data_IF_181831422746
#
_entry.id   IF_181831422746
#
_cell.length_a   1.000
_cell.length_b   1.000
_cell.length_c   1.000
_cell.angle_alpha   90.00
_cell.angle_beta   90.00
_cell.angle_gamma   90.00
#
_symmetry.space_group_name_H-M   'P 1'
#
loop_
_entity.id
_entity.type
_entity.pdbx_description
1 polymer ?
#
# COMPACT_ATOMS: atom_id res chain seq x y z
N UNK A 1 27.45 38.71 2.63
CA UNK A 1 26.35 37.87 3.27
C UNK A 1 25.18 36.79 2.85
N UNK A 2 25.22 35.66 2.43
CA UNK A 2 24.44 35.03 1.17
C UNK A 2 23.40 34.61 1.99
N UNK A 3 22.49 34.65 2.29
CA UNK A 3 21.13 33.99 3.16
C UNK A 3 20.77 32.99 2.07
N UNK A 4 21.36 31.70 3.15
CA UNK A 4 20.89 30.65 2.31
C UNK A 4 19.56 30.13 2.75
N UNK A 5 18.49 29.77 1.95
CA UNK A 5 17.04 29.60 1.95
C UNK A 5 16.98 28.29 3.19
N UNK A 6 16.81 28.44 4.03
CA UNK A 6 16.88 28.18 5.28
C UNK A 6 15.85 26.97 4.94
N UNK A 7 15.43 25.22 4.92
CA UNK A 7 15.15 23.96 5.50
C UNK A 7 13.85 23.72 4.75
N UNK A 8 14.22 23.46 4.28
CA UNK A 8 13.59 21.89 3.35
C UNK A 8 12.91 20.78 4.70
N UNK A 9 12.36 21.75 5.82
CA UNK A 9 11.44 21.27 6.86
C UNK A 9 10.14 20.14 6.68
N UNK A 10 10.89 18.70 5.97
CA UNK A 10 9.69 17.76 6.20
C UNK A 10 8.32 17.93 5.98
N UNK A 11 8.15 16.86 4.86
CA UNK A 11 6.44 16.07 4.43
C UNK A 11 5.79 16.40 3.63
N UNK A 12 6.09 15.72 2.65
CA UNK A 12 5.17 15.36 1.76
C UNK A 12 4.08 14.90 1.99
N UNK A 13 2.64 15.53 2.33
CA UNK A 13 1.60 15.33 2.96
C UNK A 13 0.88 14.48 1.28
N UNK A 14 0.58 13.08 1.37
CA UNK A 14 0.06 12.29 0.28
C UNK A 14 -1.21 13.29 -0.54
N UNK A 15 -0.65 14.56 -1.06
CA UNK A 15 -1.39 15.13 -1.98
C UNK A 15 -0.65 15.80 -3.02
N UNK A 16 -0.32 14.71 -4.31
CA UNK A 16 0.41 14.90 -5.40
C UNK A 16 0.07 16.52 -5.77
N UNK A 17 -0.82 17.10 -6.11
CA UNK A 17 -1.32 18.20 -6.32
C UNK A 17 -0.35 19.44 -5.74
N UNK A 18 -0.55 19.47 -4.35
CA UNK A 18 0.52 20.51 -3.41
C UNK A 18 1.77 20.02 -3.71
N UNK A 19 2.27 18.97 -3.85
CA UNK A 19 3.72 18.66 -3.91
C UNK A 19 3.77 19.60 -5.22
N UNK A 20 3.22 19.14 -6.28
CA UNK A 20 3.21 19.87 -7.56
C UNK A 20 3.14 21.71 -7.36
N UNK A 21 2.47 21.95 -6.86
CA UNK A 21 2.50 23.52 -6.42
C UNK A 21 3.51 23.95 -5.91
N UNK A 22 4.32 23.36 -5.36
CA UNK A 22 5.66 23.82 -4.19
C UNK A 22 6.58 23.38 -5.51
N UNK A 23 6.86 22.31 -5.68
CA UNK A 23 7.91 22.02 -6.82
C UNK A 23 7.98 23.14 -8.50
N UNK A 24 6.87 23.73 -8.77
CA UNK A 24 7.03 24.54 -10.22
C UNK A 24 8.17 25.30 -10.46
N UNK A 25 8.82 25.84 -9.65
CA UNK A 25 10.02 26.34 -9.38
C UNK A 25 11.30 25.53 -9.65
N UNK A 26 11.26 24.17 -9.05
CA UNK A 26 12.85 23.40 -8.92
C UNK A 26 12.91 22.62 -10.39
N UNK A 27 13.66 21.88 -10.38
CA UNK A 27 14.40 21.46 -11.84
C UNK A 27 14.47 19.85 -11.22
N UNK A 28 13.98 18.89 -12.20
CA UNK A 28 14.53 17.33 -12.08
C UNK A 28 13.19 16.45 -12.39
N UNK A 29 12.95 15.35 -12.29
CA UNK A 29 12.34 14.40 -12.65
C UNK A 29 10.85 14.70 -11.70
N UNK A 30 10.56 15.00 -11.01
CA UNK A 30 9.43 15.45 -10.29
C UNK A 30 9.16 16.54 -11.18
N UNK A 31 10.12 17.35 -11.63
CA UNK A 31 9.37 18.71 -11.95
C UNK A 31 8.92 18.69 -13.41
N UNK A 32 9.31 17.51 -13.95
CA UNK A 32 9.01 17.14 -15.32
C UNK A 32 7.34 16.90 -15.15
N UNK A 33 7.29 15.30 -14.02
CA UNK A 33 6.01 15.06 -13.84
C UNK A 33 5.00 15.79 -13.65
N UNK A 34 5.15 17.13 -13.06
CA UNK A 34 4.36 18.21 -12.51
C UNK A 34 3.54 19.00 -13.01
N UNK A 35 4.72 19.03 -14.73
CA UNK A 35 4.65 20.10 -15.82
C UNK A 35 4.09 19.57 -16.97
N UNK A 36 4.82 18.66 -17.25
CA UNK A 36 4.65 17.77 -18.71
C UNK A 36 3.80 16.44 -18.73
N UNK A 37 2.86 16.12 -17.58
CA UNK A 37 2.38 15.02 -17.70
C UNK A 37 1.13 15.00 -16.36
N UNK A 38 0.06 15.60 -16.84
CA UNK A 38 -1.32 16.12 -15.97
C UNK A 38 -1.70 14.41 -15.70
N UNK A 39 -1.92 14.27 -17.00
CA UNK A 39 -2.78 13.23 -16.77
C UNK A 39 -2.12 11.56 -16.00
N UNK A 40 -0.89 11.70 -15.97
CA UNK A 40 -0.18 10.52 -15.10
C UNK A 40 -0.44 10.92 -13.39
N UNK A 41 -0.22 12.59 -13.41
CA UNK A 41 -0.20 13.29 -12.00
C UNK A 41 -2.14 12.71 -11.41
N UNK A 42 -3.02 12.90 -11.76
CA UNK A 42 -3.95 12.65 -11.87
C UNK A 42 -4.15 10.78 -11.14
N UNK A 43 -3.77 10.14 -12.03
CA UNK A 43 -3.33 8.65 -11.71
C UNK A 43 -2.28 8.69 -10.33
N UNK A 44 -1.89 8.91 -10.42
CA UNK A 44 -0.92 9.02 -9.14
C UNK A 44 -1.16 9.41 -7.48
N UNK A 45 -1.97 10.34 -8.04
CA UNK A 45 -3.33 10.83 -6.62
C UNK A 45 -4.09 10.18 -6.50
N UNK A 46 -4.90 8.83 -7.68
CA UNK A 46 -5.60 7.68 -7.41
C UNK A 46 -4.51 6.73 -6.63
N UNK A 47 -3.49 6.56 -6.55
CA UNK A 47 -2.98 5.67 -6.65
C UNK A 47 -2.35 5.93 -4.56
N UNK A 48 -2.15 7.48 -4.46
CA UNK A 48 -1.92 7.91 -3.10
C UNK A 48 -3.05 7.37 -2.27
N UNK A 49 -4.99 7.33 -2.48
CA UNK A 49 -5.82 7.48 -2.69
C UNK A 49 -6.15 5.73 -2.00
N UNK A 50 -5.89 5.29 -2.80
CA UNK A 50 -5.86 3.59 -3.06
C UNK A 50 -5.26 2.91 -1.70
N UNK A 51 -3.89 3.66 -1.96
CA UNK A 51 -2.69 3.72 -0.36
C UNK A 51 -3.17 3.75 0.79
N UNK A 52 -3.71 4.99 0.89
CA UNK A 52 -4.81 5.43 2.40
C UNK A 52 -6.13 4.60 2.20
N UNK A 53 -6.69 4.16 1.76
CA UNK A 53 -7.99 3.65 2.24
C UNK A 53 -8.01 1.88 2.44
N UNK A 54 -6.67 1.18 1.72
CA UNK A 54 -6.01 0.32 2.03
C UNK A 54 -5.32 0.36 4.19
N UNK A 55 -4.39 1.28 3.83
CA UNK A 55 -3.58 1.82 5.05
C UNK A 55 -4.86 1.70 6.27
N UNK A 56 -6.04 2.56 6.62
CA UNK A 56 -6.87 2.42 7.21
C UNK A 56 -7.91 0.83 7.05
N UNK A 57 -8.08 0.62 5.76
CA UNK A 57 -8.91 -1.39 6.71
C UNK A 57 -7.82 -1.93 7.45
N UNK A 58 -6.27 -2.16 6.91
CA UNK A 58 -5.31 -2.86 7.44
C UNK A 58 -5.07 -2.21 9.47
N UNK A 59 -5.51 -0.85 9.20
CA UNK A 59 -5.19 -0.59 10.79
C UNK A 59 -6.71 -0.09 11.28
N UNK A 60 -7.46 -0.41 11.04
CA UNK A 60 -9.10 -0.02 11.27
C UNK A 60 -9.14 -0.71 12.82
N UNK A 61 -8.25 -1.61 13.38
CA UNK A 61 -8.30 -2.24 14.48
C UNK A 61 -7.20 -2.18 15.61
N UNK A 62 -6.31 -1.25 15.02
CA UNK A 62 -5.10 -0.86 15.58
C UNK A 62 -5.51 0.17 16.74
N UNK A 63 -4.77 0.41 17.75
CA UNK A 63 -4.75 1.58 18.04
C UNK A 63 -4.18 3.33 17.29
N UNK A 64 -3.00 3.18 16.88
CA UNK A 64 -3.33 3.68 15.36
C UNK A 64 -3.90 3.19 14.42
N UNK A 65 -4.76 4.01 13.27
CA UNK A 65 -5.76 3.61 12.58
C UNK A 65 -5.55 3.99 11.35
N UNK A 66 -4.43 4.35 11.04
CA UNK A 66 -3.96 5.54 9.24
C UNK A 66 -5.45 6.63 9.48
N UNK A 67 -5.19 7.34 10.40
CA UNK A 67 -6.13 8.47 10.05
C UNK A 67 -5.35 9.66 9.57
N UNK A 68 -5.93 9.96 8.70
CA UNK A 68 -5.56 10.94 7.45
C UNK A 68 -5.76 12.44 7.93
N UNK A 69 -5.87 12.79 9.09
CA UNK A 69 -5.91 13.92 9.49
C UNK A 69 -5.01 14.87 9.32
N UNK A 70 -4.55 15.50 8.55
CA UNK A 70 -3.47 16.48 8.11
C UNK A 70 -2.55 16.96 8.95
N UNK A 71 -3.21 17.46 9.87
CA UNK A 71 -1.52 17.96 10.99
C UNK A 71 -1.33 16.96 12.14
N UNK A 72 -2.11 15.48 12.32
CA UNK A 72 -2.17 14.21 13.04
C UNK A 72 -0.81 13.54 11.85
N UNK A 73 -1.68 13.26 10.57
CA UNK A 73 -0.66 12.38 9.86
C UNK A 73 0.63 13.17 9.43
N UNK A 74 1.12 14.31 9.17
CA UNK A 74 1.85 15.11 9.30
C UNK A 74 2.89 14.85 10.63
N UNK A 75 2.75 15.07 11.42
CA UNK A 75 3.34 14.74 12.81
C UNK A 75 3.86 13.55 12.74
N UNK A 76 3.12 12.31 12.47
CA UNK A 76 3.80 10.86 12.84
C UNK A 76 4.55 10.56 11.31
N UNK A 77 4.02 11.10 10.20
CA UNK A 77 5.20 10.72 9.15
C UNK A 77 6.93 11.37 9.14
N UNK A 78 6.81 12.48 10.04
CA UNK A 78 7.89 13.35 10.60
C UNK A 78 8.98 12.27 11.34
N UNK A 79 8.54 10.96 11.83
CA UNK A 79 9.26 10.23 12.56
C UNK A 79 9.41 9.31 11.73
N UNK A 80 10.52 8.41 12.07
CA UNK A 80 10.76 7.14 11.05
C UNK A 80 10.09 5.91 12.16
N UNK A 81 9.14 5.68 12.58
CA UNK A 81 8.87 4.95 13.24
C UNK A 81 7.96 3.48 12.26
N UNK A 82 7.99 2.65 12.75
CA UNK A 82 6.97 1.63 11.77
C UNK A 82 5.69 1.63 10.81
N UNK A 83 5.15 2.58 11.72
CA UNK A 83 3.92 3.57 11.22
C UNK A 83 4.03 4.11 9.97
N UNK A 84 4.77 4.97 9.74
CA UNK A 84 5.76 5.76 8.53
C UNK A 84 6.20 4.73 7.90
N UNK A 85 6.98 3.54 8.06
CA UNK A 85 7.60 2.30 7.36
C UNK A 85 6.55 2.14 6.32
N UNK A 86 5.23 1.84 6.98
CA UNK A 86 4.40 1.34 6.53
C UNK A 86 3.41 1.68 5.38
N UNK A 87 3.34 3.39 5.90
CA UNK A 87 2.67 4.48 5.01
C UNK A 87 3.34 4.21 3.67
N UNK A 88 4.80 4.68 3.73
CA UNK A 88 5.60 5.06 2.94
C UNK A 88 5.45 3.47 1.78
N UNK A 89 5.46 2.26 2.05
CA UNK A 89 5.45 1.06 1.80
C UNK A 89 3.74 1.36 1.11
N UNK A 90 3.13 1.06 1.24
CA UNK A 90 1.42 1.45 1.03
C UNK A 90 1.22 2.63 -0.17
N UNK A 91 1.99 3.32 0.26
CA UNK A 91 1.68 4.48 -1.00
C UNK A 91 1.97 4.40 -2.36
N UNK A 92 3.90 4.33 -1.80
CA UNK A 92 4.46 3.50 -3.30
C UNK A 92 3.83 2.52 -3.84
N UNK A 93 3.35 1.90 -3.50
CA UNK A 93 3.10 0.71 -3.84
C UNK A 93 1.75 0.92 -5.03
N UNK A 94 0.74 1.82 -3.85
CA UNK A 94 -0.49 2.41 -4.70
C UNK A 94 -0.19 3.21 -5.63
N UNK A 95 0.79 3.98 -5.66
CA UNK A 95 1.31 4.52 -6.83
C UNK A 95 1.26 4.01 -8.22
N UNK A 96 1.95 2.80 -7.69
CA UNK A 96 2.77 1.38 -8.51
C UNK A 96 1.71 0.83 -9.20
N UNK A 97 0.70 0.48 -8.64
CA UNK A 97 -0.77 -0.30 -8.68
C UNK A 97 -1.84 0.35 -9.71
N UNK A 98 -1.97 1.91 -9.36
CA UNK A 98 -3.13 2.76 -10.11
C UNK A 98 -2.56 3.45 -11.11
N UNK A 99 -1.21 3.64 -11.65
CA UNK A 99 -0.48 4.07 -12.82
C UNK A 99 -0.17 2.86 -13.32
N UNK A 100 0.27 1.36 -13.34
CA UNK A 100 -0.23 0.57 -13.81
C UNK A 100 -1.81 0.09 -14.24
N UNK A 101 -2.22 0.30 -13.76
CA UNK A 101 -3.49 -0.26 -14.47
C UNK A 101 -3.98 0.79 -14.94
N UNK A 102 -3.71 2.21 -15.14
CA UNK A 102 -4.27 3.09 -15.82
C UNK A 102 -3.98 3.05 -17.30
N UNK A 103 -2.40 2.26 -16.98
CA UNK A 103 -1.58 1.92 -18.84
C UNK A 103 -2.31 1.27 -19.38
N UNK A 104 -2.87 -0.08 -18.47
CA UNK A 104 -3.57 -1.36 -18.94
C UNK A 104 -4.88 -1.37 -19.76
N UNK A 105 -5.34 0.23 -19.12
CA UNK A 105 -6.64 0.26 -19.68
C UNK A 105 -6.17 1.33 -20.11
N UNK A 106 -5.25 2.24 -20.96
CA UNK A 106 -5.10 3.52 -22.24
C UNK A 106 -5.45 3.75 -21.71
N UNK A 107 -6.32 4.53 -20.23
CA UNK A 107 -5.60 6.25 -19.92
C UNK A 107 -4.54 6.62 -19.73
N UNK A 108 -3.53 6.12 -20.20
CA UNK A 108 -2.66 6.62 -20.35
C UNK A 108 -1.51 6.48 -21.93
N UNK A 109 -1.36 8.07 -22.43
CA UNK A 109 -0.67 7.88 -23.80
C UNK A 109 0.71 7.36 -23.95
N UNK A 110 1.56 7.38 -22.63
CA UNK A 110 2.80 7.62 -22.78
C UNK A 110 3.10 5.78 -22.44
N UNK A 111 2.37 4.65 -22.72
CA UNK A 111 2.59 3.79 -22.26
C UNK A 111 1.62 2.76 -22.82
N UNK A 112 1.80 1.38 -22.86
CA UNK A 112 1.41 0.23 -23.39
C UNK A 112 1.20 -0.74 -22.44
N UNK A 113 0.19 -1.79 -22.67
CA UNK A 113 -0.05 -2.82 -22.11
C UNK A 113 1.98 -3.92 -22.58
N UNK A 114 1.76 -4.62 -21.46
CA UNK A 114 3.18 -5.91 -21.63
C UNK A 114 2.78 -6.98 -22.67
N UNK A 115 3.46 -6.87 -23.83
CA UNK A 115 2.71 -7.29 -25.07
C UNK A 115 3.91 -8.88 -24.51
N UNK A 116 3.19 -9.80 -23.93
CA UNK A 116 4.43 -10.90 -23.80
C UNK A 116 4.31 -11.61 -25.12
N UNK A 117 4.87 -11.44 -26.44
CA UNK A 117 5.67 -12.36 -27.22
C UNK A 117 6.13 -13.75 -26.74
N UNK A 118 6.02 -14.60 -27.52
CA UNK A 118 6.49 -15.67 -27.52
C UNK A 118 8.22 -15.86 -27.77
N UNK A 119 8.67 -14.97 -28.45
CA UNK A 119 10.40 -13.77 -28.29
C UNK A 119 10.81 -13.71 -27.41
N UNK A 120 10.00 -13.05 -26.33
CA UNK A 120 10.58 -12.76 -25.02
C UNK A 120 11.12 -13.41 -24.10
N UNK A 121 10.82 -14.82 -24.52
CA UNK A 121 10.76 -15.96 -23.32
C UNK A 121 12.69 -16.27 -22.93
N UNK A 122 13.40 -15.46 -22.59
CA UNK A 122 14.65 -15.76 -21.99
C UNK A 122 14.59 -15.46 -20.54
N UNK A 123 13.55 -14.59 -20.01
CA UNK A 123 13.65 -14.66 -18.11
C UNK A 123 12.88 -15.25 -17.73
N UNK A 124 11.62 -15.69 -18.10
CA UNK A 124 10.56 -16.54 -18.21
C UNK A 124 11.21 -17.82 -17.40
N UNK A 125 11.82 -18.44 -17.97
CA UNK A 125 12.59 -20.02 -17.19
C UNK A 125 13.26 -20.04 -16.23
N UNK A 126 13.92 -18.59 -15.52
CA UNK A 126 14.33 -18.58 -14.43
C UNK A 126 13.32 -18.40 -12.84
N UNK A 127 11.86 -17.80 -13.09
CA UNK A 127 11.10 -17.77 -11.84
C UNK A 127 10.21 -18.51 -11.87
N UNK A 128 10.03 -19.66 -11.90
CA UNK A 128 9.24 -21.26 -12.02
C UNK A 128 9.53 -21.75 -10.87
N UNK A 129 9.80 -21.67 -9.54
CA UNK A 129 9.92 -22.88 -8.57
C UNK A 129 9.39 -24.04 -8.98
N UNK A 130 10.41 -25.11 -8.77
CA UNK A 130 9.70 -27.04 -9.31
C UNK A 130 8.65 -27.19 -8.84
N UNK A 131 8.26 -26.60 -7.99
CA UNK A 131 7.02 -27.31 -7.15
C UNK A 131 5.21 -26.43 -8.47
N UNK A 132 5.56 -25.22 -8.56
CA UNK A 132 4.58 -24.91 -9.96
C UNK A 132 4.40 -25.82 -11.26
N UNK A 133 5.87 -26.49 -11.73
CA UNK A 133 6.23 -27.40 -12.50
C UNK A 133 5.02 -28.41 -12.39
N UNK A 134 5.12 -28.78 -11.03
CA UNK A 134 4.66 -30.22 -11.28
C UNK A 134 2.93 -30.25 -11.53
N UNK A 135 2.24 -29.37 -10.86
CA UNK A 135 0.69 -28.92 -11.61
C UNK A 135 0.27 -28.23 -12.97
N UNK A 136 1.38 -28.17 -13.43
CA UNK A 136 1.49 -27.43 -14.87
C UNK A 136 1.28 -28.15 -16.27
N UNK A 137 1.66 -29.17 -16.01
CA UNK A 137 2.27 -30.68 -17.15
C UNK A 137 1.14 -31.65 -17.61
N UNK A 138 0.06 -30.96 -16.92
CA UNK A 138 -1.48 -31.67 -17.60
C UNK A 138 -2.51 -30.50 -18.51
N UNK A 139 -2.53 -30.92 -19.61
CA UNK A 139 -3.45 -29.97 -20.57
C UNK A 139 -2.61 -28.73 -21.25
N UNK A 140 -2.59 -29.12 -22.76
CA UNK A 140 -2.47 -28.05 -23.70
C UNK A 140 -1.52 -26.49 -23.47
N UNK A 141 -1.02 -26.42 -24.73
CA UNK A 141 0.08 -25.11 -24.62
C UNK A 141 -0.37 -24.10 -24.79
N UNK A 142 -1.15 -23.25 -23.85
CA UNK A 142 -1.60 -22.16 -23.71
C UNK A 142 -0.86 -21.00 -24.62
N UNK A 143 -1.80 -19.77 -25.45
CA UNK A 143 -0.69 -18.65 -25.85
C UNK A 143 -0.74 -17.77 -25.06
N UNK A 144 0.04 -17.08 -24.85
CA UNK A 144 0.48 -15.59 -24.46
C UNK A 144 -0.48 -14.75 -25.06
N UNK A 145 -1.17 -14.43 -24.45
CA UNK A 145 -2.12 -12.93 -25.51
C UNK A 145 -2.94 -12.23 -24.59
N UNK A 146 -3.69 -11.34 -24.89
CA UNK A 146 -4.30 -10.57 -24.17
C UNK A 146 -3.43 -9.32 -23.68
N UNK A 147 -4.17 -8.23 -22.62
CA UNK A 147 -3.74 -7.39 -22.27
C UNK A 147 -2.94 -7.35 -20.86
N UNK A 148 -1.41 -7.75 -20.78
CA UNK A 148 -0.19 -7.43 -19.14
C UNK A 148 -0.78 -6.42 -18.74
N UNK A 149 -0.63 -6.28 -17.50
CA UNK A 149 -0.33 -5.19 -16.83
C UNK A 149 1.20 -5.01 -16.89
N UNK A 150 1.96 -3.82 -17.70
CA UNK A 150 2.47 -2.88 -17.67
C UNK A 150 3.61 -2.54 -16.31
N UNK A 151 3.48 -3.66 -15.41
CA UNK A 151 3.89 -3.33 -13.68
C UNK A 151 5.33 -2.12 -13.64
N UNK A 152 5.93 -2.73 -14.53
CA UNK A 152 7.48 -2.01 -14.90
C UNK A 152 7.39 -0.80 -15.46
N UNK A 153 6.31 0.17 -16.28
CA UNK A 153 6.38 1.03 -16.21
C UNK A 153 5.64 1.81 -14.45
N UNK A 154 4.53 1.66 -14.04
CA UNK A 154 4.06 1.99 -13.22
C UNK A 154 5.41 2.21 -12.05
N UNK A 155 5.98 1.13 -11.54
CA UNK A 155 7.07 0.96 -10.86
C UNK A 155 7.78 1.83 -11.13
N UNK A 156 8.06 2.48 -12.49
CA UNK A 156 9.66 3.51 -12.28
C UNK A 156 9.00 5.44 -12.07
N UNK A 157 7.22 5.06 -12.68
CA UNK A 157 7.02 6.59 -12.14
C UNK A 157 6.69 6.18 -11.03
N UNK A 158 5.99 5.67 -10.34
CA UNK A 158 6.28 5.67 -8.81
C UNK A 158 7.72 5.71 -8.02
N UNK A 159 8.81 5.65 -8.67
CA UNK A 159 10.05 5.54 -7.93
C UNK A 159 10.68 7.17 -8.70
N UNK A 160 10.39 7.23 -10.02
CA UNK A 160 10.44 8.98 -10.04
C UNK A 160 9.93 10.35 -9.41
N UNK A 161 8.75 9.97 -8.80
CA UNK A 161 7.70 10.75 -7.81
C UNK A 161 7.87 10.92 -7.00
N UNK A 162 8.07 9.62 -6.23
CA UNK A 162 8.22 9.59 -5.05
C UNK A 162 9.79 9.84 -4.16
N UNK A 163 10.89 9.08 -5.23
CA UNK A 163 12.25 9.34 -4.86
C UNK A 163 12.90 10.34 -5.32
N UNK A 164 12.64 10.89 -6.12
CA UNK A 164 13.67 11.92 -6.97
C UNK A 164 13.78 13.00 -5.94
N UNK A 165 12.91 13.34 -4.86
CA UNK A 165 13.76 14.56 -4.00
C UNK A 165 14.82 14.23 -3.30
N UNK A 166 15.07 12.88 -3.04
CA UNK A 166 15.93 12.18 -2.44
C UNK A 166 16.92 11.50 -2.42
N UNK A 167 17.19 11.46 -3.59
CA UNK A 167 18.40 10.63 -4.22
C UNK A 167 19.45 10.64 -3.79
N UNK A 168 20.08 12.18 -3.70
CA UNK A 168 21.06 12.77 -3.27
C UNK A 168 21.39 12.96 -1.88
N UNK A 169 20.56 12.31 -0.76
CA UNK A 169 20.81 12.46 0.71
C UNK A 169 20.98 11.27 0.89
N UNK A 170 21.88 11.11 2.16
CA UNK A 170 22.24 10.02 2.60
C UNK A 170 21.81 9.55 4.16
N UNK A 171 21.30 10.21 4.78
CA UNK A 171 20.47 10.39 5.70
C UNK A 171 19.89 9.48 6.39
N UNK A 172 20.04 9.04 8.01
CA UNK A 172 19.47 7.55 7.85
C UNK A 172 17.63 7.50 7.66
N UNK A 173 16.87 8.68 7.70
CA UNK A 173 15.38 9.07 7.14
C UNK A 173 15.35 8.69 5.97
N UNK A 174 16.31 9.60 5.18
CA UNK A 174 16.28 8.94 3.47
C UNK A 174 16.16 7.72 3.24
N UNK A 175 17.56 7.01 3.89
CA UNK A 175 17.47 5.76 3.75
C UNK A 175 16.35 4.53 3.84
N UNK A 176 15.87 5.04 4.87
CA UNK A 176 14.72 4.31 5.70
C UNK A 176 13.33 4.38 4.39
N UNK A 177 13.22 5.20 4.34
CA UNK A 177 12.06 5.93 3.39
C UNK A 177 11.96 5.48 1.89
N UNK A 178 13.33 5.75 1.28
CA UNK A 178 13.72 5.00 -0.04
C UNK A 178 13.93 3.15 0.14
N UNK A 179 14.22 2.46 1.13
CA UNK A 179 14.16 0.91 1.37
C UNK A 179 12.32 1.07 1.25
N UNK A 180 11.86 1.65 1.64
CA UNK A 180 10.43 0.90 2.23
C UNK A 180 9.50 1.17 1.21
N UNK A 181 9.73 2.31 0.60
CA UNK A 181 9.34 2.87 -0.91
C UNK A 181 9.75 1.83 -1.36
N UNK A 182 10.73 1.02 -1.50
CA UNK A 182 11.09 0.04 -2.98
C UNK A 182 10.51 -1.34 -2.64
N UNK A 183 10.25 -1.38 -0.92
CA UNK A 183 9.50 -2.43 -0.88
C UNK A 183 8.26 -2.51 -1.27
N UNK A 184 7.10 -1.59 -0.94
CA UNK A 184 6.02 -0.84 -1.22
C UNK A 184 5.68 -1.49 -2.75
N UNK A 185 6.70 -0.68 -3.74
CA UNK A 185 6.86 -1.29 -5.32
C UNK A 185 6.89 -2.97 -5.30
N UNK A 186 7.82 -3.43 -4.77
CA UNK A 186 8.53 -5.05 -5.49
C UNK A 186 7.17 -5.97 -4.65
N UNK A 187 6.40 -5.54 -3.41
CA UNK A 187 5.19 -6.01 -3.06
C UNK A 187 3.93 -6.15 -4.37
N UNK A 188 4.15 -4.88 -5.73
CA UNK A 188 3.31 -5.17 -6.52
C UNK A 188 3.61 -6.38 -7.76
N UNK A 189 5.17 -5.64 -8.03
CA UNK A 189 6.02 -6.48 -9.20
C UNK A 189 6.17 -7.92 -8.71
N UNK A 190 6.48 -8.15 -8.00
CA UNK A 190 6.94 -9.51 -7.74
C UNK A 190 6.00 -10.86 -7.33
N UNK A 191 4.65 -10.17 -7.14
CA UNK A 191 3.67 -10.69 -6.58
C UNK A 191 2.27 -10.87 -7.66
N UNK A 192 3.03 -10.98 -8.83
CA UNK A 192 2.17 -10.65 -10.30
C UNK A 192 1.61 -12.13 -10.28
N UNK A 193 0.26 -12.56 -11.08
CA UNK A 193 -0.16 -13.74 -11.48
C UNK A 193 -0.32 -13.99 -12.61
N UNK A 194 -0.72 -15.33 -12.64
CA UNK A 194 -0.84 -15.63 -14.11
C UNK A 194 -2.28 -15.74 -14.62
N UNK A 195 -3.02 -14.44 -14.93
CA UNK A 195 -4.73 -15.26 -15.76
C UNK A 195 -4.70 -15.62 -16.78
N UNK A 196 -5.41 -16.46 -16.72
CA UNK A 196 -6.09 -16.83 -18.17
C UNK A 196 -8.01 -16.55 -18.41
N UNK A 197 -8.02 -16.73 -19.87
CA UNK A 197 -9.20 -16.62 -20.04
C UNK A 197 -9.80 -17.84 -21.43
N UNK A 198 -10.61 -18.88 -20.94
CA UNK A 198 -11.04 -20.10 -21.99
C UNK A 198 -11.94 -19.29 -22.85
N UNK A 199 -12.03 -20.34 -23.91
CA UNK A 199 -12.23 -19.95 -25.20
C UNK A 199 -12.66 -20.77 -26.20
N UNK A 200 -12.78 -22.07 -25.80
CA UNK A 200 -12.94 -23.30 -26.20
C UNK A 200 -14.25 -23.74 -26.68
N UNK A 201 -14.72 -24.46 -27.33
CA UNK A 201 -16.41 -24.69 -27.60
C UNK A 201 -16.73 -25.02 -26.50
N UNK A 202 -18.26 -24.07 -26.33
CA UNK A 202 -19.24 -24.05 -25.03
C UNK A 202 -18.26 -23.44 -23.34
N UNK A 203 -16.98 -22.71 -23.81
CA UNK A 203 -16.38 -22.16 -22.60
C UNK A 203 -15.41 -23.29 -21.94
N UNK A 204 -15.15 -24.08 -22.65
CA UNK A 204 -13.69 -25.25 -22.57
C UNK A 204 -12.85 -24.37 -22.16
N UNK A 205 -11.95 -24.89 -21.92
CA UNK A 205 -9.99 -24.55 -21.52
C UNK A 205 -9.31 -25.39 -22.53
N UNK A 206 -9.85 -26.00 -23.52
CA UNK A 206 -8.94 -26.36 -24.57
C UNK A 206 -8.52 -25.41 -25.08
N UNK A 207 -8.99 -24.52 -25.70
CA UNK A 207 -8.05 -23.10 -25.74
C UNK A 207 -7.87 -22.40 -24.78
N UNK A 208 -6.79 -21.58 -24.47
CA UNK A 208 -6.73 -20.52 -22.95
C UNK A 208 -5.59 -19.53 -23.77
N UNK A 209 -6.23 -18.22 -23.32
CA UNK A 209 -5.19 -17.15 -23.61
C UNK A 209 -4.81 -16.06 -21.95
N UNK A 210 -3.51 -16.22 -21.85
CA UNK A 210 -3.38 -15.83 -20.65
C UNK A 210 -2.29 -14.82 -20.62
N UNK A 211 -2.60 -13.88 -19.48
CA UNK A 211 -1.06 -12.46 -19.26
C UNK A 211 -1.17 -12.51 -17.59
N UNK A 212 -0.28 -11.71 -17.47
CA UNK A 212 0.42 -11.21 -16.56
C UNK A 212 -0.33 -10.10 -15.96
N UNK A 213 -1.11 -10.27 -14.69
CA UNK A 213 -1.56 -9.13 -13.79
C UNK A 213 -1.45 -8.81 -12.63
N UNK A 214 -1.52 -7.76 -11.89
CA UNK A 214 -0.89 -7.77 -10.56
C UNK A 214 -1.80 -8.23 -9.96
N UNK A 215 -1.67 -7.97 -8.91
CA UNK A 215 -2.45 -9.14 -7.50
C UNK A 215 -3.41 -8.11 -7.20
N UNK A 216 -4.65 -8.57 -6.51
CA UNK A 216 -5.49 -7.80 -5.78
C UNK A 216 -4.60 -7.15 -4.68
N UNK A 217 -4.99 -5.62 -4.49
CA UNK A 217 -4.60 -4.47 -3.70
C UNK A 217 -4.85 -4.97 -2.54
N UNK A 218 -5.60 -5.13 -1.94
CA UNK A 218 -5.61 -6.06 -0.58
C UNK A 218 -4.72 -7.05 -0.36
N UNK A 219 -4.30 -8.06 -1.26
CA UNK A 219 -3.20 -8.94 -1.02
C UNK A 219 -2.08 -8.54 -1.00
N UNK A 220 -1.50 -7.29 -2.02
CA UNK A 220 -1.12 -5.87 -1.10
C UNK A 220 -0.61 -5.33 -0.22
N UNK A 221 -1.61 -5.08 0.35
CA UNK A 221 -1.94 -4.36 1.79
C UNK A 221 -1.39 -5.45 3.11
N UNK A 222 -2.23 -6.66 2.92
CA UNK A 222 -1.90 -7.87 3.64
C UNK A 222 -0.57 -8.14 3.95
N UNK A 223 0.49 -8.55 2.72
CA UNK A 223 1.94 -8.57 2.50
C UNK A 223 2.42 -7.96 3.53
N UNK A 224 2.03 -6.57 3.08
CA UNK A 224 2.98 -5.27 3.84
C UNK A 224 2.53 -4.94 5.10
N UNK A 225 1.27 -5.77 5.17
CA UNK A 225 1.41 -5.66 6.74
C UNK A 225 1.74 -6.66 7.55
N UNK A 226 2.10 -8.15 7.22
CA UNK A 226 3.25 -9.32 7.96
C UNK A 226 4.46 -8.28 7.87
N UNK A 227 5.05 -7.68 6.83
CA UNK A 227 6.37 -7.31 6.81
C UNK A 227 5.94 -5.69 7.86
N UNK A 228 5.30 -5.50 8.18
CA UNK A 228 5.05 -4.29 9.51
C UNK A 228 4.96 -4.96 10.62
N UNK A 229 4.87 -6.04 10.90
CA UNK A 229 4.54 -6.94 11.92
C UNK A 229 6.29 -7.45 12.41
N UNK A 230 6.65 -7.55 11.23
CA UNK A 230 7.48 -8.27 11.58
C UNK A 230 9.08 -7.23 11.33
N UNK A 231 8.61 -5.95 11.32
CA UNK A 231 9.48 -4.87 10.92
C UNK A 231 11.26 -4.85 11.30
N UNK A 232 12.11 -4.91 10.84
CA UNK A 232 13.37 -4.45 11.70
C UNK A 232 13.81 -3.10 12.06
N UNK A 233 14.28 -3.01 13.25
CA UNK A 233 14.75 -1.50 14.15
C UNK A 233 16.52 -1.17 13.32
N UNK A 234 16.64 -0.33 12.52
CA UNK A 234 17.84 0.14 11.83
C UNK A 234 18.57 1.18 12.59
N UNK A 235 19.80 1.19 12.45
CA UNK A 235 20.72 2.33 13.24
C UNK A 235 20.93 3.08 11.91
N UNK A 236 22.59 3.90 11.91
CA UNK A 236 22.88 4.34 10.42
C UNK A 236 24.76 3.28 10.88
N UNK A 237 24.77 2.98 9.82
CA UNK A 237 26.54 2.35 9.43
C UNK A 237 27.55 3.82 9.72
N UNK A 238 28.49 3.00 10.56
CA UNK A 238 29.52 4.03 10.21
C UNK A 238 30.09 4.54 8.80
N UNK A 239 29.74 3.69 7.74
CA UNK A 239 30.06 4.17 6.71
C UNK A 239 29.16 5.76 5.68
N UNK A 240 28.49 5.91 6.25
CA UNK A 240 27.10 7.31 6.48
C UNK A 240 26.66 7.35 5.09
N UNK A 241 26.19 5.81 4.33
CA UNK A 241 25.72 5.51 2.96
C UNK A 241 24.82 4.60 3.56
N UNK A 242 25.09 3.82 4.42
CA UNK A 242 24.00 2.69 4.81
C UNK A 242 23.72 2.58 6.32
N UNK A 243 22.75 1.42 6.19
CA UNK A 243 21.71 0.83 7.81
C UNK A 243 22.63 -0.52 7.97
N UNK A 244 22.85 -0.72 9.54
CA UNK A 244 22.97 -1.97 10.05
C UNK A 244 21.63 -2.08 10.95
N UNK A 245 21.34 -3.76 11.22
CA UNK A 245 20.40 -3.63 12.29
C UNK A 245 20.97 -2.98 13.77
N UNK A 246 19.77 -2.83 14.39
CA UNK A 246 19.84 -2.23 16.40
C UNK A 246 20.91 -3.16 17.20
N UNK A 247 20.25 -4.72 16.92
CA UNK A 247 20.60 -5.61 17.77
C UNK A 247 21.15 -6.60 16.61
N UNK A 248 22.12 -7.57 17.45
CA UNK A 248 23.13 -8.52 16.70
C UNK A 248 22.18 -9.95 16.59
N UNK A 249 21.02 -9.85 17.40
CA UNK A 249 20.06 -10.82 17.27
C UNK A 249 19.19 -10.56 16.12
N UNK A 250 18.89 -9.21 15.59
CA UNK A 250 17.97 -9.09 14.24
C UNK A 250 18.15 -9.69 13.08
N UNK A 251 17.94 -9.88 12.66
CA UNK A 251 18.03 -10.37 10.72
C UNK A 251 18.15 -9.64 10.30
N UNK A 252 19.16 -9.32 9.13
CA UNK A 252 19.13 -8.18 8.74
C UNK A 252 18.14 -8.34 7.43
N UNK A 253 17.67 -6.93 7.39
CA UNK A 253 16.24 -6.99 6.52
C UNK A 253 16.42 -7.22 5.14
N UNK A 254 15.62 -8.19 4.73
CA UNK A 254 15.58 -8.01 3.34
C UNK A 254 14.87 -7.08 2.40
N UNK A 255 14.88 -7.46 0.92
CA UNK A 255 14.43 -6.24 0.13
C UNK A 255 12.75 -6.08 0.16
N UNK A 256 12.01 -6.98 0.75
CA UNK A 256 10.67 -6.69 1.03
C UNK A 256 10.16 -7.06 2.66
N UNK A 257 11.12 -6.23 3.40
CA UNK A 257 11.01 -6.70 4.80
C UNK A 257 10.95 -4.85 5.15
N UNK A 258 10.00 -4.71 5.93
CA UNK A 258 9.77 -3.31 6.23
C UNK A 258 10.87 -2.85 7.44
N UNK A 259 11.54 -1.55 7.41
CA UNK A 259 12.30 -1.20 8.36
C UNK A 259 12.25 0.55 8.84
N UNK A 260 12.82 0.33 10.40
CA UNK A 260 12.15 1.90 10.91
C UNK A 260 13.52 2.15 11.93
N UNK A 261 13.40 3.29 12.08
CA UNK A 261 14.71 4.22 12.90
C UNK A 261 14.42 4.17 14.27
N UNK A 262 13.12 4.76 14.13
CA UNK A 262 12.34 5.71 15.82
C UNK A 262 11.51 4.77 16.06
N UNK A 263 11.11 4.54 17.70
CA UNK A 263 10.38 4.06 18.57
C UNK A 263 8.88 4.55 18.29
N UNK A 264 7.83 3.93 17.90
CA UNK A 264 6.51 4.58 17.95
C UNK A 264 6.20 5.15 18.89
N UNK A 265 5.39 6.31 18.99
CA UNK A 265 4.91 6.83 20.78
C UNK A 265 3.93 6.32 21.02
N UNK A 266 3.72 6.66 22.22
CA UNK A 266 2.18 5.98 22.74
C UNK A 266 0.54 6.89 21.80
N UNK A 267 -0.01 5.81 21.78
CA UNK A 267 -1.08 6.09 20.94
C UNK A 267 -2.30 6.38 21.50
N UNK A 268 -2.51 5.54 22.79
CA UNK A 268 -3.44 5.58 23.74
C UNK A 268 -3.88 6.93 24.23
N UNK A 269 -3.13 8.37 24.08
CA UNK A 269 -3.32 9.46 24.70
C UNK A 269 -3.39 10.27 23.51
N UNK A 270 -4.61 11.42 23.67
CA UNK A 270 -4.13 12.00 22.44
C UNK A 270 -2.61 12.89 22.38
N UNK A 271 -2.10 13.29 21.93
CA UNK A 271 -0.98 14.07 21.63
C UNK A 271 -0.67 14.81 20.45
N UNK A 272 -0.88 16.02 20.63
CA UNK A 272 0.29 17.02 19.40
C UNK A 272 1.14 16.88 19.02
N UNK A 273 2.23 16.29 19.61
CA UNK A 273 3.58 16.89 19.21
C UNK A 273 3.98 15.36 18.43
N UNK A 274 3.66 14.25 18.71
CA UNK A 274 3.75 12.69 18.04
C UNK A 274 2.31 12.85 17.07
N UNK A 275 1.12 13.14 17.27
CA UNK A 275 0.53 13.22 15.85
C UNK A 275 -1.23 12.47 16.43
N UNK A 276 -0.69 12.08 18.27
CA UNK A 276 -1.89 10.41 18.52
C UNK A 276 -2.97 11.23 18.34
N UNK A 277 -3.74 10.75 18.31
CA UNK A 277 -5.19 10.80 18.55
C UNK A 277 -6.01 10.59 19.44
N UNK A 278 -5.16 9.55 19.77
CA UNK A 278 -5.83 8.87 21.13
C UNK A 278 -7.02 7.75 20.83
N UNK A 279 -7.08 6.69 22.14
CA UNK A 279 -8.25 5.83 21.72
C UNK A 279 -9.57 6.21 22.10
N UNK A 280 -10.07 6.85 23.20
CA UNK A 280 -11.04 7.89 23.76
C UNK A 280 -12.60 7.24 22.31
N UNK A 281 -13.40 6.90 22.72
CA UNK A 281 -14.51 6.93 21.47
C UNK A 281 -14.16 5.88 20.53
N UNK A 282 -13.66 5.25 20.54
CA UNK A 282 -13.22 4.27 19.48
C UNK A 282 -14.18 2.74 19.84
N UNK A 283 -14.59 2.22 18.29
CA UNK A 283 -15.11 1.48 18.80
C UNK A 283 -14.56 -0.46 18.94
N UNK A 284 -15.14 -1.12 20.11
CA UNK A 284 -13.78 -2.04 20.58
C UNK A 284 -14.75 -3.47 20.39
N UNK A 285 -13.83 -4.56 20.21
CA UNK A 285 -14.50 -5.97 20.66
C UNK A 285 -14.17 -6.39 21.95
N UNK A 286 -15.32 -6.83 22.40
CA UNK A 286 -14.94 -7.33 23.79
C UNK A 286 -14.92 -8.37 24.48
N UNK A 287 -14.97 -9.42 23.15
CA UNK A 287 -14.77 -10.65 22.97
C UNK A 287 -13.41 -11.30 22.77
N UNK A 288 -12.60 -10.62 22.13
CA UNK A 288 -11.40 -10.57 21.18
C UNK A 288 -10.17 -10.09 22.50
N UNK A 289 -9.75 -11.10 22.61
CA UNK A 289 -8.70 -10.76 23.56
C UNK A 289 -7.20 -9.97 22.35
N UNK A 290 -7.05 -10.18 21.60
CA UNK A 290 -6.21 -9.55 20.68
C UNK A 290 -5.75 -7.82 20.53
N UNK A 291 -5.63 -7.63 19.81
CA UNK A 291 -5.31 -6.04 19.37
C UNK A 291 -6.47 -4.96 19.07
N UNK A 292 -6.99 -6.03 18.72
CA UNK A 292 -9.25 -5.28 18.68
C UNK A 292 -9.90 -5.79 19.80
N UNK A 293 -9.24 -6.14 20.74
CA UNK A 293 -9.73 -6.29 22.25
C UNK A 293 -9.85 -4.96 23.01
N UNK A 294 -10.82 -4.71 23.62
CA UNK A 294 -11.27 -3.64 24.40
C UNK A 294 -9.96 -3.22 25.28
N UNK A 295 -9.49 -4.22 26.15
CA UNK A 295 -8.43 -4.43 27.03
C UNK A 295 -7.35 -3.57 26.46
N UNK A 296 -6.87 -4.36 25.78
CA UNK A 296 -5.35 -3.65 24.16
C UNK A 296 -5.69 -2.04 24.01
N UNK A 297 -6.89 -2.02 22.84
CA UNK A 297 -7.07 -0.72 22.30
C UNK A 297 -8.14 0.58 23.17
N UNK A 298 -8.90 -0.24 24.21
CA UNK A 298 -9.02 1.38 25.01
C UNK A 298 -7.74 1.42 26.39
N UNK A 299 -6.52 0.98 26.26
CA UNK A 299 -5.46 0.68 26.86
C UNK A 299 -5.74 0.79 28.72
N UNK A 300 -6.84 -0.34 29.39
CA UNK A 300 -6.88 -0.66 30.54
C UNK A 300 -7.78 0.56 30.94
N UNK A 301 -8.03 1.76 30.15
CA UNK A 301 -9.07 2.33 30.72
C UNK A 301 -10.37 2.24 30.84
N UNK A 302 -11.21 0.69 30.27
CA UNK A 302 -12.84 0.40 30.16
C UNK A 302 -12.98 0.71 28.70
N UNK A 303 -14.48 0.30 28.75
CA UNK A 303 -15.15 0.73 27.54
C UNK A 303 -16.70 0.91 27.88
N UNK A 304 -17.56 1.61 27.21
CA UNK A 304 -18.65 1.71 27.67
C UNK A 304 -19.35 0.54 26.75
N UNK A 305 -20.55 0.04 27.27
CA UNK A 305 -21.25 -0.86 26.33
C UNK A 305 -22.54 -0.08 25.99
N UNK A 306 -22.53 -0.55 25.15
CA UNK A 306 -24.32 0.46 24.47
C UNK A 306 -25.53 -0.45 23.25
N UNK A 307 -26.43 -1.08 23.39
CA UNK A 307 -26.87 -1.94 22.86
C UNK A 307 -28.00 -0.74 21.44
N UNK A 308 -27.36 -0.51 20.65
CA UNK A 308 -28.38 0.15 19.67
C UNK A 308 -28.75 -1.04 18.46
N UNK A 309 -30.27 -0.30 18.14
CA UNK A 309 -30.85 -1.18 17.07
C UNK A 309 -30.57 -0.17 15.70
N UNK A 310 -29.70 -1.23 14.76
CA UNK A 310 -29.38 -1.25 12.93
C UNK A 310 -30.19 -1.33 12.55
N UNK A 311 -30.31 -0.78 11.57
CA UNK A 311 -31.01 -1.15 9.66
C UNK A 311 -30.22 -2.26 9.25
N UNK A 312 -30.61 -3.13 9.36
CA UNK A 312 -29.68 -4.36 8.13
C UNK A 312 -30.85 -4.65 7.10
N UNK A 313 -29.84 -5.04 6.14
CA UNK A 313 -31.19 -5.74 4.89
C UNK A 313 -31.07 -6.73 5.26
N UNK A 314 -32.55 -7.36 5.55
CA UNK A 314 -32.58 -9.07 5.82
C UNK A 314 -33.59 -9.53 4.65
N UNK A 315 -33.82 -11.14 5.10
CA UNK A 315 -35.12 -11.93 4.03
C UNK A 315 -34.62 -11.69 2.83
N UNK A 316 -33.26 -11.42 2.48
CA UNK A 316 -33.22 -10.83 0.77
C UNK A 316 -33.78 -12.42 -0.10
N UNK A 317 -34.34 -11.74 -1.19
CA UNK A 317 -35.04 -12.67 -2.09
C UNK A 317 -34.51 -12.12 -3.79
N UNK A 318 -34.01 -13.09 -4.64
CA UNK A 318 -33.33 -12.76 -5.87
C UNK A 318 -34.77 -13.13 -6.42
N UNK A 319 -35.57 -12.51 -7.29
CA UNK A 319 -36.49 -12.15 -8.75
C UNK A 319 -35.86 -12.25 -9.66
N UNK A 320 -36.48 -13.72 -10.67
CA UNK A 320 -36.02 -14.23 -11.58
C UNK A 320 -36.37 -13.29 -13.07
N UNK A 321 -35.69 -12.14 -13.02
CA UNK A 321 -35.10 -11.04 -13.76
C UNK A 321 -34.17 -10.43 -13.26
N UNK A 322 -33.24 -10.46 -12.65
CA UNK A 322 -31.73 -10.00 -12.10
C UNK A 322 -32.32 -8.75 -11.05
N UNK A 323 -33.58 -8.90 -10.11
CA UNK A 323 -33.67 -8.04 -9.12
C UNK A 323 -33.35 -8.75 -7.59
N UNK A 324 -32.67 -8.15 -6.73
CA UNK A 324 -32.55 -8.38 -5.54
C UNK A 324 -33.48 -7.73 -4.09
N UNK A 325 -34.65 -7.94 -4.28
CA UNK A 325 -35.48 -7.26 -2.80
C UNK A 325 -35.00 -7.85 -1.52
N UNK A 326 -35.01 -7.11 -0.82
CA UNK A 326 -34.36 -6.84 0.43
C UNK A 326 -35.74 -6.74 1.48
N UNK A 327 -36.42 -7.04 2.41
CA UNK A 327 -36.71 -5.85 3.72
C UNK A 327 -36.04 -5.36 4.81
N UNK A 328 -35.83 -4.54 5.36
CA UNK A 328 -35.07 -4.17 6.58
C UNK A 328 -35.81 -4.25 7.63
N UNK A 329 -34.49 -5.29 8.25
CA UNK A 329 -35.03 -5.84 9.67
C UNK A 329 -34.30 -4.72 10.62
N UNK A 330 -34.33 -4.30 12.01
CA UNK A 330 -34.03 -3.87 13.01
C UNK A 330 -33.67 -4.67 13.79
N UNK A 331 -31.75 -5.32 14.20
CA UNK A 331 -30.97 -5.60 14.44
C UNK A 331 -30.49 -4.98 15.61
N UNK A 332 -30.84 -5.85 16.69
CA UNK A 332 -30.10 -5.06 17.94
C UNK A 332 -28.22 -5.47 18.36
N UNK A 333 -27.60 -4.73 17.92
CA UNK A 333 -26.09 -5.06 18.06
C UNK A 333 -25.83 -4.19 19.21
N UNK A 334 -24.79 -5.13 20.37
CA UNK A 334 -24.02 -4.65 21.09
C UNK A 334 -22.89 -3.65 20.47
N UNK A 335 -22.84 -2.42 20.75
CA UNK A 335 -21.30 -1.71 20.94
C UNK A 335 -20.45 -1.32 21.97
N UNK A 336 -19.69 -1.89 21.76
CA UNK A 336 -18.26 -1.28 22.97
C UNK A 336 -17.73 -0.34 22.42
N UNK A 337 -17.27 1.05 23.55
CA UNK A 337 -16.51 2.16 22.78
C UNK A 337 -15.63 2.46 23.81
N UNK A 338 -14.15 2.33 23.69
CA UNK A 338 -13.68 2.97 24.37
C UNK A 338 -13.72 4.27 25.37
N UNK A 339 -13.41 4.18 26.70
CA UNK A 339 -13.51 5.37 27.91
C UNK A 339 -12.50 6.54 27.19
#
# INVERSE_FOLDING_TARGET
MLILPTTVGSQMVMDPMLVCKKTRRLKGKLADICRKEPSLLKEIAKGVQVGTRECQHQFRNRRWNCTTIRRSLRKILLRDTRETGFVNAITAAGVTYAVTRACTMGDLVECSCDKMTTKGNRLGKLALTADVKKNLLTEGEWEWGGCGDNVNFGFRKSKDFMDAPYRKRSDIKTLVKLHNNAAGRLAVRNFMTIECKCHGLSGSCSVRTCWRKMPSFREVGDRLKESFDGAAKVIPSNDGHSFITEGPTIKPPGRFDLIYSEDSPDFCKPNRKTGSLGTVGRRCNSSSPGVEGCELLCCGRGYDTRIVKEKVNCQCRFRYCCEVTCETCLVKTTVNTCR
#
